data_IF_009989073013
#
_entry.id   IF_009989073013
#
_cell.length_a   1.000
_cell.length_b   1.000
_cell.length_c   1.000
_cell.angle_alpha   90.00
_cell.angle_beta   90.00
_cell.angle_gamma   90.00
#
_symmetry.space_group_name_H-M   'P 1'
#
loop_
_entity.id
_entity.type
_entity.pdbx_description
1 polymer ?
#
# COMPACT_ATOMS: atom_id res chain seq x y z
N UNK A 1 -9.06 -1.24 -10.20
CA UNK A 1 -8.14 -2.37 -10.39
C UNK A 1 -6.61 -1.81 -10.91
N UNK A 2 -6.74 -0.76 -12.20
CA UNK A 2 -5.44 -0.35 -12.83
C UNK A 2 -4.67 0.62 -11.53
N UNK A 3 -5.29 1.04 -10.26
CA UNK A 3 -4.30 2.01 -9.69
C UNK A 3 -3.24 0.88 -8.82
N UNK A 4 -3.99 -0.20 -8.45
CA UNK A 4 -3.14 -0.98 -7.88
C UNK A 4 -1.87 -1.41 -8.65
N UNK A 5 -2.30 -2.37 -9.89
CA UNK A 5 -1.39 -2.40 -10.88
C UNK A 5 0.32 -1.18 -11.73
N UNK A 6 -0.37 0.10 -11.03
CA UNK A 6 0.21 1.06 -11.49
C UNK A 6 1.38 1.31 -10.05
N UNK A 7 1.28 0.83 -8.83
CA UNK A 7 2.10 1.13 -8.06
C UNK A 7 2.77 -0.11 -7.66
N UNK A 8 2.37 -1.40 -8.09
CA UNK A 8 3.39 -2.75 -8.58
C UNK A 8 4.04 -2.21 -9.45
N UNK A 9 4.03 -1.59 -10.91
CA UNK A 9 4.88 -1.35 -11.35
C UNK A 9 5.92 0.02 -10.99
N UNK A 10 5.18 1.11 -10.40
CA UNK A 10 6.45 2.36 -9.84
C UNK A 10 7.00 1.41 -8.70
N UNK A 11 6.82 0.33 -7.93
CA UNK A 11 7.44 0.31 -6.91
C UNK A 11 8.74 -0.81 -7.46
N UNK A 12 8.54 -1.98 -8.38
CA UNK A 12 9.20 -2.48 -9.22
C UNK A 12 10.18 -1.75 -9.75
N UNK A 13 10.31 -0.80 -10.42
CA UNK A 13 11.22 -0.11 -10.63
C UNK A 13 11.86 1.52 -9.88
N UNK A 14 11.15 1.36 -8.13
CA UNK A 14 11.72 1.91 -7.32
C UNK A 14 13.11 1.18 -6.90
N UNK A 15 12.57 -0.24 -6.84
CA UNK A 15 13.75 -1.04 -5.69
C UNK A 15 14.55 -1.90 -6.93
N UNK A 16 14.53 -1.98 -8.12
CA UNK A 16 15.14 -2.38 -9.33
C UNK A 16 16.14 -1.51 -9.27
N UNK A 17 16.05 -0.14 -9.17
CA UNK A 17 17.25 0.40 -9.27
C UNK A 17 18.27 0.51 -7.83
N UNK A 18 18.03 -0.27 -6.86
CA UNK A 18 18.95 -0.49 -6.12
C UNK A 18 19.22 0.60 -4.97
N UNK A 19 20.44 0.19 -3.64
CA UNK A 19 21.09 1.49 -3.04
C UNK A 19 19.77 1.96 -1.81
N UNK A 20 20.44 2.47 -1.52
CA UNK A 20 19.20 3.58 -0.12
C UNK A 20 18.35 4.24 -0.64
N UNK A 21 17.74 3.90 -1.50
CA UNK A 21 16.53 4.51 -1.95
C UNK A 21 15.48 3.57 -1.81
N UNK A 22 15.83 2.18 -2.76
CA UNK A 22 15.09 1.36 -2.95
C UNK A 22 14.99 0.30 -1.37
N UNK A 23 15.81 0.52 -0.38
CA UNK A 23 15.98 -0.35 0.97
C UNK A 23 14.96 0.55 1.84
N UNK A 24 14.92 2.02 1.48
CA UNK A 24 13.68 2.70 1.92
C UNK A 24 12.01 2.56 1.47
N UNK A 25 11.98 2.11 0.26
CA UNK A 25 11.03 2.00 -0.22
C UNK A 25 10.41 0.76 0.47
N UNK A 26 11.31 -0.57 0.39
CA UNK A 26 10.91 -1.56 1.04
C UNK A 26 10.61 -1.87 2.12
N UNK A 27 10.90 -0.87 2.91
CA UNK A 27 10.75 -0.75 4.92
C UNK A 27 9.39 0.09 5.10
N UNK A 28 9.48 0.86 3.86
CA UNK A 28 8.34 1.69 4.05
C UNK A 28 6.79 1.33 3.75
N UNK A 29 6.71 -0.18 2.57
CA UNK A 29 5.55 -1.12 2.13
C UNK A 29 5.95 -1.89 3.21
N UNK A 30 6.56 -2.43 3.92
CA UNK A 30 6.48 -3.50 5.13
C UNK A 30 5.68 -2.76 6.17
N UNK A 31 6.00 -1.15 6.33
CA UNK A 31 5.18 -0.68 7.61
C UNK A 31 3.74 -0.37 7.30
N UNK A 32 3.57 0.13 5.97
CA UNK A 32 2.29 0.16 5.40
C UNK A 32 1.60 -1.05 5.16
N UNK A 33 1.76 -1.98 5.11
CA UNK A 33 1.47 -3.30 4.84
C UNK A 33 0.62 -3.87 6.46
N UNK A 34 1.87 -3.55 7.43
CA UNK A 34 1.44 -3.76 8.81
C UNK A 34 0.44 -2.72 9.70
N UNK A 35 0.95 -1.43 8.86
CA UNK A 35 -0.40 -0.26 9.56
C UNK A 35 -1.75 -0.71 8.80
N UNK A 36 -1.66 -1.24 7.66
CA UNK A 36 -3.29 -1.73 6.89
C UNK A 36 -3.94 -2.91 7.51
N UNK A 37 -2.82 -3.98 8.04
CA UNK A 37 -3.26 -5.10 8.23
C UNK A 37 -3.93 -5.18 9.67
N UNK A 38 -2.96 -4.09 10.35
CA UNK A 38 -3.78 -3.42 11.81
C UNK A 38 -5.39 -3.48 11.76
N UNK A 39 -5.18 -2.06 10.82
CA UNK A 39 -6.73 -1.15 10.91
C UNK A 39 -7.62 -2.47 10.13
N UNK A 40 -7.57 -3.28 8.84
CA UNK A 40 -8.22 -4.57 8.90
C UNK A 40 -8.53 -5.27 9.28
N UNK A 41 -7.79 -5.84 10.60
CA UNK A 41 -8.04 -6.82 11.75
C UNK A 41 -9.02 -5.75 13.04
N UNK A 42 -8.60 -4.66 12.88
CA UNK A 42 -9.64 -4.17 13.52
C UNK A 42 -10.88 -3.96 13.56
N UNK A 43 -11.06 -3.56 11.75
CA UNK A 43 -11.99 -3.61 11.28
C UNK A 43 -13.59 -5.02 10.94
N UNK A 44 -12.49 -5.93 11.13
CA UNK A 44 -12.90 -7.05 10.79
C UNK A 44 -13.88 -7.77 12.23
N UNK A 45 -12.77 -7.24 13.53
CA UNK A 45 -12.90 -7.82 15.12
C UNK A 45 -14.72 -6.65 15.51
N UNK A 46 -14.78 -5.79 14.68
CA UNK A 46 -15.94 -5.34 15.43
C UNK A 46 -16.86 -5.13 14.28
N UNK A 47 -16.85 -6.31 13.38
CA UNK A 47 -18.07 -6.54 12.35
C UNK A 47 -18.32 -5.64 11.47
N UNK A 48 -17.20 -4.71 10.60
CA UNK A 48 -17.30 -3.88 9.71
C UNK A 48 -17.50 -5.11 7.95
N UNK A 49 -18.38 -4.50 7.28
CA UNK A 49 -18.87 -5.13 6.01
C UNK A 49 -17.49 -4.98 5.11
N UNK A 50 -16.66 -6.03 4.43
CA UNK A 50 -16.02 -6.65 3.58
C UNK A 50 -15.87 -5.49 2.43
N UNK A 51 -16.66 -4.54 2.07
CA UNK A 51 -16.73 -3.43 1.23
C UNK A 51 -16.44 -2.15 1.69
N UNK A 52 -16.14 -2.01 3.60
CA UNK A 52 -15.50 -1.06 3.99
C UNK A 52 -14.26 -1.43 4.13
N UNK A 53 -13.35 -2.57 4.29
CA UNK A 53 -12.47 -3.07 4.01
C UNK A 53 -11.73 -2.39 2.95
N UNK A 54 -12.66 -3.17 1.84
CA UNK A 54 -12.26 -2.74 0.43
C UNK A 54 -11.52 -1.43 0.11
N UNK A 55 -12.54 -0.78 0.48
CA UNK A 55 -12.53 1.36 0.67
C UNK A 55 -11.23 1.35 0.97
N UNK A 56 -11.51 1.03 2.46
CA UNK A 56 -9.90 1.51 2.88
C UNK A 56 -8.80 1.14 2.93
N UNK A 57 -8.43 -0.29 1.79
CA UNK A 57 -7.00 -0.61 0.76
C UNK A 57 -7.28 0.22 -0.28
N UNK A 58 -8.32 0.33 -1.15
CA UNK A 58 -8.64 1.65 -2.31
C UNK A 58 -7.93 3.15 -2.07
N UNK A 59 -8.21 3.29 -0.71
CA UNK A 59 -7.79 4.46 -0.39
C UNK A 59 -6.06 4.87 0.00
N UNK A 60 -5.70 3.52 0.49
CA UNK A 60 -4.08 3.77 0.77
C UNK A 60 -3.80 3.24 -0.20
N UNK A 61 -4.60 2.66 -1.38
CA UNK A 61 -3.56 2.21 -2.79
C UNK A 61 -3.17 3.85 -4.13
N UNK A 62 -4.33 4.52 -3.59
CA UNK A 62 -4.42 6.01 -4.30
C UNK A 62 -3.46 7.14 -3.75
N UNK A 63 -3.37 6.73 -2.68
CA UNK A 63 -2.56 7.92 -1.66
C UNK A 63 -1.04 7.24 -2.00
N UNK A 64 -0.52 5.59 -2.27
CA UNK A 64 0.47 5.41 -2.46
C UNK A 64 0.68 5.68 -3.76
N UNK A 65 -0.23 5.31 -4.92
CA UNK A 65 0.11 5.65 -6.26
C UNK A 65 0.75 7.52 -6.34
N UNK A 66 -0.10 8.46 -5.70
CA UNK A 66 0.10 9.47 -5.81
C UNK A 66 1.49 10.09 -4.92
N UNK A 67 2.44 9.16 -4.14
CA UNK A 67 3.47 9.42 -3.85
C UNK A 67 4.55 8.79 -4.93
N UNK A 68 4.45 7.69 -5.59
CA UNK A 68 4.97 7.01 -6.05
C UNK A 68 5.47 7.64 -7.62
N UNK A 69 4.41 8.50 -7.97
CA UNK A 69 4.47 9.53 -8.92
C UNK A 69 5.56 10.85 -9.07
N UNK A 70 5.75 11.00 -8.19
CA UNK A 70 6.23 12.05 -7.78
C UNK A 70 7.86 11.87 -7.61
#
# INVERSE_FOLDING_TARGET
AMEAQQVIWLRTLRIAKGGKPAEREAKRMISEKIKAAGRAGTMFATGAPAGEVARMYRKKIRANRKRLSR
#
